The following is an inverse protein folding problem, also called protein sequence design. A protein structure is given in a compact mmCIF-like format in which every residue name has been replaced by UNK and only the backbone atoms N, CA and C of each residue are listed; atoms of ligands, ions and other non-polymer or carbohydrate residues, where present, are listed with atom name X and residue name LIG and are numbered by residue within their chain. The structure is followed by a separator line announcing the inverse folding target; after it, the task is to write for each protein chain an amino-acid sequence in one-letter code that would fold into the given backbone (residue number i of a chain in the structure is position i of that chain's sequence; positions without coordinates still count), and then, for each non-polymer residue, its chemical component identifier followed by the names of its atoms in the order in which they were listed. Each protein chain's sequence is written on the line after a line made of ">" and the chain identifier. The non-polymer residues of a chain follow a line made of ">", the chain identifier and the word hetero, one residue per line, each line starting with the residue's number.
data_IF_988487930229
#
_entry.id   IF_988487930229
#
_cell.length_a   1.000
_cell.length_b   1.000
_cell.length_c   1.000
_cell.angle_alpha   90.00
_cell.angle_beta   90.00
_cell.angle_gamma   90.00
#
_symmetry.space_group_name_H-M   'P 1'
#
loop_
_entity.id
_entity.type
_entity.pdbx_description
1 polymer ?
#
# COMPACT_ATOMS: atom_id res chain seq x y z
N UNK A 1 28.59 17.14 17.42
CA UNK A 1 29.06 15.61 16.84
C UNK A 1 27.92 14.73 16.52
N UNK A 2 27.78 14.17 18.10
CA UNK A 2 26.43 13.13 18.01
C UNK A 2 24.78 13.81 17.61
N UNK A 3 25.08 14.95 17.25
CA UNK A 3 23.79 15.17 16.66
C UNK A 3 22.96 14.91 15.44
N UNK A 4 24.43 15.46 14.42
CA UNK A 4 24.28 14.86 13.35
C UNK A 4 24.46 13.42 13.11
N UNK A 5 25.11 12.18 13.22
CA UNK A 5 24.50 11.15 13.35
C UNK A 5 23.32 11.16 14.20
N UNK A 6 23.00 11.27 14.79
CA UNK A 6 21.52 11.32 15.55
C UNK A 6 20.47 11.65 14.15
N UNK A 7 20.66 12.52 13.83
CA UNK A 7 19.57 12.86 12.61
C UNK A 7 19.47 12.01 11.77
N UNK A 8 20.38 11.48 11.43
CA UNK A 8 20.84 10.69 9.88
C UNK A 8 19.62 9.54 10.21
N UNK A 9 20.07 9.30 11.66
CA UNK A 9 19.16 7.86 11.57
C UNK A 9 17.97 8.03 12.44
N UNK A 10 17.60 9.08 12.61
CA UNK A 10 15.94 9.80 12.74
C UNK A 10 15.44 9.53 11.20
N UNK A 11 16.60 10.30 10.23
CA UNK A 11 15.61 10.04 8.98
C UNK A 11 15.79 9.08 8.15
N UNK A 12 16.59 8.33 8.54
CA UNK A 12 16.67 6.58 8.35
C UNK A 12 15.43 6.22 8.58
N UNK A 13 14.90 6.17 9.14
CA UNK A 13 13.66 5.69 10.28
C UNK A 13 12.65 5.96 9.75
N UNK A 14 12.30 7.56 9.69
CA UNK A 14 11.43 7.96 8.69
C UNK A 14 11.14 8.31 7.24
N UNK A 15 11.92 7.09 6.99
CA UNK A 15 12.13 6.90 5.26
C UNK A 15 11.21 5.91 4.35
N UNK A 16 10.24 5.33 6.09
CA UNK A 16 9.27 4.25 5.55
C UNK A 16 8.15 4.76 6.62
N UNK A 17 7.21 4.04 6.44
CA UNK A 17 5.98 4.01 6.95
C UNK A 17 5.54 2.45 7.29
N UNK A 18 5.18 2.12 8.51
CA UNK A 18 4.80 0.67 8.86
C UNK A 18 3.81 1.02 9.06
N UNK A 19 2.89 0.01 8.88
CA UNK A 19 0.92 0.13 9.45
C UNK A 19 0.53 -1.24 8.97
N UNK A 20 0.03 -1.23 10.43
CA UNK A 20 -1.35 -2.48 10.04
C UNK A 20 -2.74 -2.70 11.03
N UNK A 21 -3.37 -3.87 10.01
CA UNK A 21 -4.65 -3.83 10.81
C UNK A 21 -5.23 -4.88 10.82
N UNK A 22 -5.93 -6.20 11.88
CA UNK A 22 -6.12 -7.03 11.99
C UNK A 22 -7.51 -7.42 10.89
N UNK A 23 -7.39 -7.99 10.27
CA UNK A 23 -8.90 -8.38 9.36
C UNK A 23 -9.57 -9.96 9.58
N UNK A 24 -10.89 -10.21 9.72
CA UNK A 24 -11.43 -11.38 9.92
C UNK A 24 -11.64 -11.90 8.68
N UNK A 25 -10.64 -12.35 7.98
CA UNK A 25 -11.03 -13.23 7.07
C UNK A 25 -9.63 -13.83 6.24
N UNK A 26 -10.07 -14.96 5.51
CA UNK A 26 -8.83 -16.06 5.34
C UNK A 26 -7.82 -15.27 5.10
N UNK A 27 -6.95 -15.45 4.35
CA UNK A 27 -5.57 -15.28 3.68
C UNK A 27 -5.78 -14.57 2.53
N UNK A 28 -6.30 -16.30 1.72
CA UNK A 28 -6.39 -16.14 0.27
C UNK A 28 -7.85 -14.96 -0.14
N UNK A 29 -8.39 -14.53 0.90
CA UNK A 29 -9.60 -13.63 0.53
C UNK A 29 -8.56 -11.90 0.49
N UNK A 30 -7.72 -12.20 1.28
CA UNK A 30 -7.12 -10.76 1.42
C UNK A 30 -6.45 -10.32 0.67
N UNK A 31 -5.64 -11.86 0.30
CA UNK A 31 -4.96 -11.73 -0.77
C UNK A 31 -5.16 -11.06 -2.53
N UNK A 32 -6.53 -11.41 -2.68
CA UNK A 32 -7.49 -11.38 -3.74
C UNK A 32 -7.55 -9.37 -3.97
N UNK A 33 -7.66 -9.02 -2.43
CA UNK A 33 -7.43 -7.66 -3.15
C UNK A 33 -5.85 -7.11 -2.89
N UNK A 34 -5.25 -7.52 -2.02
CA UNK A 34 -3.67 -7.21 -2.44
C UNK A 34 -2.96 -7.28 -3.66
N UNK A 35 -3.65 -8.54 -4.39
CA UNK A 35 -2.67 -8.60 -5.48
C UNK A 35 -3.40 -7.58 -6.43
N UNK A 36 -3.98 -6.51 -6.40
CA UNK A 36 -4.62 -5.67 -7.13
C UNK A 36 -3.55 -4.16 -7.30
N UNK A 37 -2.94 -4.38 -8.08
CA UNK A 37 -2.11 -3.04 -8.04
C UNK A 37 -2.95 -1.84 -8.08
N UNK A 38 -2.27 -0.76 -7.14
CA UNK A 38 -3.04 0.00 -6.81
C UNK A 38 -4.09 0.19 -6.14
N UNK A 39 -4.74 -0.67 -5.53
CA UNK A 39 -5.98 -1.06 -5.25
C UNK A 39 -6.52 0.14 -3.76
N UNK A 40 -5.09 0.65 -3.45
CA UNK A 40 -5.49 2.19 -2.28
C UNK A 40 -5.50 3.33 -3.26
N UNK A 41 -5.59 3.28 -4.19
CA UNK A 41 -6.26 4.14 -5.42
C UNK A 41 -7.68 4.64 -5.21
N UNK A 42 -8.20 5.53 -4.04
CA UNK A 42 -9.26 5.19 -3.58
C UNK A 42 -9.57 6.39 -2.86
N UNK A 43 -10.90 6.62 -2.78
CA UNK A 43 -11.61 8.15 -1.74
C UNK A 43 -11.99 7.11 -0.29
N UNK A 44 -10.87 5.78 0.14
CA UNK A 44 -11.34 5.62 1.38
C UNK A 44 -12.56 4.14 1.18
N UNK A 45 -12.99 4.26 0.32
CA UNK A 45 -13.69 2.90 0.05
C UNK A 45 -12.89 2.46 -1.31
N UNK A 46 -12.43 1.08 -1.32
CA UNK A 46 -12.27 -0.24 -2.12
C UNK A 46 -13.72 0.00 -3.22
N UNK A 47 -13.27 -0.35 -4.26
CA UNK A 47 -14.38 -0.63 -5.51
C UNK A 47 -14.20 -2.34 -5.81
N UNK A 48 -15.20 -2.45 -6.28
CA UNK A 48 -15.04 -3.82 -6.40
C UNK A 48 -14.76 -4.17 -7.83
N UNK A 49 -14.34 -3.02 -8.67
CA UNK A 49 -13.65 -3.30 -9.66
C UNK A 49 -12.85 -1.75 -9.99
N UNK A 50 -11.83 -2.40 -10.42
CA UNK A 50 -10.95 -0.98 -10.62
C UNK A 50 -10.49 -0.82 -11.90
N UNK A 51 -10.67 1.09 -12.42
CA UNK A 51 -10.11 0.96 -14.00
C UNK A 51 -8.37 0.49 -13.97
N UNK A 52 -8.11 -0.18 -14.57
CA UNK A 52 -7.21 -1.14 -14.48
C UNK A 52 -6.51 -1.26 -16.15
N UNK A 53 -5.66 -0.94 -16.62
CA UNK A 53 -5.58 -1.31 -17.88
C UNK A 53 -3.65 -1.33 -17.61
N UNK A 54 -2.82 -2.09 -18.80
CA UNK A 54 -1.51 -2.34 -18.04
C UNK A 54 -0.77 -2.08 -19.87
N UNK A 55 0.41 -1.33 -20.02
CA UNK A 55 1.57 -0.60 -20.61
C UNK A 55 2.57 -1.71 -20.55
N UNK A 56 2.50 -3.22 -21.17
CA UNK A 56 3.43 -3.85 -21.18
C UNK A 56 3.60 -4.72 -19.37
N UNK A 57 4.54 -4.30 -18.80
CA UNK A 57 4.80 -4.81 -17.28
C UNK A 57 4.04 -3.86 -16.42
N UNK A 58 3.91 -2.91 -16.88
CA UNK A 58 3.51 -1.43 -15.98
C UNK A 58 1.70 -1.51 -15.80
N UNK A 59 1.14 -1.92 -14.89
CA UNK A 59 -0.13 -1.33 -14.64
C UNK A 59 -0.05 0.03 -14.51
N UNK A 60 -1.66 0.57 -15.12
CA UNK A 60 -1.94 1.80 -14.85
C UNK A 60 -3.29 1.98 -14.41
N UNK A 61 -3.43 2.53 -13.14
CA UNK A 61 -4.82 2.80 -12.39
C UNK A 61 -5.15 3.93 -12.75
N UNK A 62 -6.12 4.41 -13.41
CA UNK A 62 -7.29 5.59 -13.25
C UNK A 62 -8.34 5.77 -12.42
N UNK A 63 -8.22 6.45 -11.40
CA UNK A 63 -9.31 7.37 -10.75
C UNK A 63 -9.79 8.77 -11.01
N UNK A 64 -11.02 8.56 -11.42
CA UNK A 64 -11.88 9.58 -12.10
C UNK A 64 -11.44 10.93 -10.87
N UNK A 65 -11.39 11.25 -9.72
CA UNK A 65 -11.17 12.28 -8.63
C UNK A 65 -9.39 12.17 -8.44
N UNK A 66 -8.79 11.06 -8.73
CA UNK A 66 -7.17 11.21 -7.81
C UNK A 66 -6.20 11.34 -9.36
N UNK A 67 -7.00 10.69 -10.25
CA UNK A 67 -5.88 10.72 -11.64
C UNK A 67 -5.24 9.52 -12.11
N UNK A 68 -3.91 9.09 -12.72
CA UNK A 68 -3.52 8.58 -12.82
C UNK A 68 -2.47 8.11 -12.71
N UNK A 69 -2.49 6.63 -12.02
CA UNK A 69 -1.19 6.73 -11.43
C UNK A 69 -0.99 4.94 -11.94
N UNK A 70 0.94 4.97 -11.75
CA UNK A 70 1.33 3.46 -12.65
C UNK A 70 1.98 3.28 -11.41
N UNK A 71 1.97 1.59 -11.72
CA UNK A 71 3.07 0.57 -10.67
C UNK A 71 3.49 -0.42 -11.54
N UNK A 72 4.85 -0.98 -11.19
CA UNK A 72 5.25 -2.16 -11.41
C UNK A 72 5.03 -3.07 -10.20
N UNK A 73 5.18 -4.03 -10.52
CA UNK A 73 4.79 -5.57 -9.53
C UNK A 73 6.32 -5.77 -9.44
N UNK A 74 6.36 -5.86 -8.53
CA UNK A 74 7.79 -6.59 -7.91
C UNK A 74 8.42 -7.69 -7.67
N UNK A 75 7.28 -8.19 -6.82
CA UNK A 75 7.27 -9.98 -5.81
C UNK A 75 5.99 -9.77 -5.59
N UNK A 76 5.74 -11.25 -6.29
CA UNK A 76 4.40 -11.90 -5.44
C UNK A 76 4.66 -13.39 -4.98
N UNK A 77 4.42 -13.25 -3.97
CA UNK A 77 4.65 -15.02 -3.12
C UNK A 77 3.00 -15.23 -1.93
N UNK A 78 2.49 -15.78 -2.89
CA UNK A 78 0.59 -16.14 -2.38
C UNK A 78 0.89 -16.89 -1.28
N UNK A 79 0.28 -16.34 -0.60
CA UNK A 79 -0.74 -15.42 -0.17
C UNK A 79 -0.24 -14.62 1.18
N UNK A 80 1.42 -14.93 1.00
CA UNK A 80 1.67 -13.98 2.43
C UNK A 80 2.23 -12.72 1.87
N UNK A 81 2.61 -12.68 0.65
CA UNK A 81 3.74 -11.45 0.20
C UNK A 81 3.10 -10.58 -1.00
N UNK A 82 3.44 -9.42 -1.09
CA UNK A 82 3.47 -8.62 -2.57
C UNK A 82 4.13 -7.27 -2.26
N UNK A 83 4.79 -7.12 -3.73
CA UNK A 83 5.58 -5.70 -3.82
C UNK A 83 5.19 -5.01 -4.85
N UNK A 84 5.16 -3.76 -4.80
CA UNK A 84 4.88 -2.83 -5.42
C UNK A 84 5.51 -1.78 -5.86
N UNK A 85 6.35 -1.57 -7.11
CA UNK A 85 6.87 -0.08 -7.18
C UNK A 85 5.91 0.59 -7.78
N UNK A 86 6.27 1.91 -6.70
CA UNK A 86 4.73 3.50 -7.25
C UNK A 86 5.50 4.04 -8.32
N UNK A 87 5.79 4.07 -9.71
CA UNK A 87 6.37 4.28 -10.56
C UNK A 87 6.03 5.48 -11.15
N UNK A 88 4.72 5.98 -11.25
CA UNK A 88 3.91 7.23 -11.41
C UNK A 88 2.98 7.75 -11.06
N UNK A 89 2.87 9.23 -10.77
CA UNK A 89 1.60 9.58 -10.26
C UNK A 89 1.28 10.94 -10.61
N UNK A 90 0.12 11.48 -10.74
CA UNK A 90 -0.37 12.92 -11.58
C UNK A 90 0.65 13.65 -11.65
N UNK A 91 1.41 13.73 -10.57
CA UNK A 91 2.31 15.17 -10.28
C UNK A 91 4.10 14.43 -10.53
N UNK A 92 3.59 13.18 -11.10
CA UNK A 92 5.44 12.55 -10.91
C UNK A 92 5.51 11.61 -12.36
N UNK A 93 6.43 11.96 -13.06
CA UNK A 93 6.20 10.53 -14.35
C UNK A 93 7.58 9.63 -13.67
N UNK A 94 7.12 8.41 -14.54
CA UNK A 94 8.19 7.27 -14.35
C UNK A 94 9.68 7.78 -13.73
N UNK A 95 10.13 8.84 -14.68
CA UNK A 95 11.74 9.37 -14.55
C UNK A 95 12.05 9.65 -13.14
N UNK A 96 11.09 9.79 -12.59
CA UNK A 96 12.00 10.09 -10.76
C UNK A 96 11.69 9.14 -10.04
N UNK A 97 12.34 9.46 -9.29
CA UNK A 97 12.13 8.09 -8.11
C UNK A 97 10.99 7.95 -7.18
N UNK A 98 10.59 6.68 -6.79
CA UNK A 98 9.53 6.21 -6.57
C UNK A 98 9.79 5.87 -5.20
N UNK A 99 8.23 5.19 -4.39
CA UNK A 99 8.50 4.51 -3.24
C UNK A 99 7.99 2.71 -3.80
N UNK A 100 8.33 2.12 -2.56
CA UNK A 100 8.37 0.57 -2.73
C UNK A 100 7.17 0.47 -1.60
N UNK A 101 5.83 -0.23 -2.06
CA UNK A 101 5.08 -0.42 -1.28
C UNK A 101 5.18 -2.23 -0.70
N UNK A 102 5.09 -2.77 0.04
CA UNK A 102 5.11 -3.68 0.47
C UNK A 102 4.18 -4.54 1.48
N UNK A 103 3.61 -5.36 1.25
CA UNK A 103 2.53 -5.93 2.26
C UNK A 103 2.67 -7.13 2.16
N UNK A 104 2.92 -7.71 3.48
CA UNK A 104 2.39 -9.11 4.51
C UNK A 104 1.17 -9.30 4.89
N UNK A 105 1.26 -10.36 4.54
CA UNK A 105 -0.23 -10.66 5.27
C UNK A 105 0.04 -12.67 5.95
N UNK A 106 -0.28 -12.51 7.79
CA UNK A 106 -0.01 -13.06 8.26
C UNK A 106 -1.34 -13.71 9.15
N UNK A 107 -1.04 -14.97 8.75
CA UNK A 107 -2.24 -15.79 9.87
C UNK A 107 -2.20 -15.31 11.60
N UNK A 108 -3.72 -15.37 12.18
CA UNK A 108 -3.63 -15.07 13.27
C UNK A 108 -4.09 -16.46 14.24
N UNK A 109 -3.97 -16.47 15.27
CA UNK A 109 -3.71 -17.68 15.81
C UNK A 109 -5.59 -17.07 16.12
N UNK A 110 -6.60 -18.12 16.03
CA UNK A 110 -7.45 -17.89 17.01
C UNK A 110 -8.50 -17.68 15.04
N UNK A 111 -7.87 -17.30 14.22
CA UNK A 111 -9.07 -16.73 12.66
C UNK A 111 -8.30 -15.59 12.31
N UNK A 112 -8.41 -15.18 10.70
CA UNK A 112 -8.40 -13.81 10.44
C UNK A 112 -6.46 -13.62 10.17
N UNK A 113 -6.54 -12.59 9.56
CA UNK A 113 -4.96 -12.32 9.29
C UNK A 113 -4.94 -11.01 9.86
N UNK A 114 -3.41 -10.81 9.67
CA UNK A 114 -3.10 -9.22 10.28
C UNK A 114 -2.62 -8.70 8.82
N UNK A 115 -3.13 -7.08 7.98
CA UNK A 115 -2.24 -6.85 6.75
C UNK A 115 -1.45 -5.88 7.56
N UNK A 116 -0.15 -5.87 7.19
CA UNK A 116 0.43 -5.17 7.19
C UNK A 116 1.21 -4.48 5.97
N UNK A 117 1.55 -3.23 6.05
CA UNK A 117 2.30 -2.45 4.61
C UNK A 117 3.36 -2.05 5.12
N UNK A 118 4.06 -1.81 4.59
CA UNK A 118 5.52 -0.60 4.19
C UNK A 118 5.70 -0.15 3.33
N UNK A 119 5.44 0.88 3.15
CA UNK A 119 6.01 1.95 2.49
C UNK A 119 7.46 2.76 2.34
N UNK A 120 8.35 2.76 1.63
CA UNK A 120 9.80 3.10 2.12
C UNK A 120 10.09 3.79 1.14
N UNK A 121 11.73 4.36 0.75
CA UNK A 121 11.83 5.27 -0.39
C UNK A 121 11.79 6.74 -0.55
N UNK A 122 11.45 7.10 0.78
CA UNK A 122 10.98 8.59 0.93
C UNK A 122 11.76 9.39 0.49
N UNK A 123 13.02 9.29 0.76
CA UNK A 123 14.31 10.38 0.84
C UNK A 123 15.10 9.76 -0.55
N UNK A 124 14.21 9.04 -1.17
CA UNK A 124 14.78 9.59 -2.80
C UNK A 124 13.71 10.11 -3.53
N UNK A 125 12.69 10.54 -2.98
CA UNK A 125 11.60 11.45 -3.46
C UNK A 125 12.29 12.79 -3.46
N UNK A 126 12.72 13.78 -3.19
CA UNK A 126 13.15 14.82 -3.60
C UNK A 126 14.85 14.84 -2.38
N UNK A 127 14.84 16.30 -2.57
CA UNK A 127 16.92 16.20 -1.37
C UNK A 127 16.18 17.10 -0.86
N UNK A 128 15.41 17.72 -0.62
CA UNK A 128 15.10 18.49 0.36
C UNK A 128 14.02 17.70 1.49
N UNK A 129 14.83 16.83 2.97
CA UNK A 129 14.10 16.45 3.76
C UNK A 129 12.85 16.96 4.06
N UNK A 130 12.56 18.24 4.16
CA UNK A 130 11.08 18.62 4.60
C UNK A 130 10.39 18.33 3.53
N UNK A 131 10.49 18.05 2.37
CA UNK A 131 9.68 17.88 0.69
C UNK A 131 9.10 16.55 1.22
N UNK A 132 10.46 15.67 1.54
CA UNK A 132 9.91 14.01 0.87
C UNK A 132 9.05 13.48 2.42
N UNK A 133 9.51 14.42 3.21
CA UNK A 133 8.60 14.13 4.67
C UNK A 133 7.45 14.71 5.19
N UNK A 134 7.09 15.88 3.98
CA UNK A 134 5.65 15.99 3.72
C UNK A 134 4.94 14.93 3.06
N UNK A 135 5.82 14.69 2.27
CA UNK A 135 5.06 13.62 1.22
C UNK A 135 4.52 12.22 2.35
N UNK A 136 5.39 11.71 2.90
CA UNK A 136 5.14 10.51 3.76
C UNK A 136 4.27 10.94 4.55
N UNK A 137 3.87 11.92 5.71
CA UNK A 137 2.90 12.09 6.45
C UNK A 137 1.90 12.28 5.78
N UNK A 138 1.55 12.69 4.59
CA UNK A 138 0.63 12.62 3.60
C UNK A 138 0.08 10.93 3.34
N UNK A 139 1.10 10.19 3.17
CA UNK A 139 1.21 9.22 2.71
C UNK A 139 0.24 8.01 4.08
N UNK A 140 1.37 8.58 5.50
CA UNK A 140 0.86 7.74 6.37
C UNK A 140 -0.24 7.81 7.10
N UNK A 141 -1.24 9.06 6.83
CA UNK A 141 -2.29 8.99 7.11
C UNK A 141 -3.30 8.35 6.43
N UNK A 142 -2.53 8.27 4.89
CA UNK A 142 -3.88 7.81 3.98
C UNK A 142 -3.77 6.48 4.11
N UNK A 143 -2.49 5.41 4.41
CA UNK A 143 -2.67 4.40 5.22
C UNK A 143 -3.31 3.54 6.01
N UNK A 144 -3.53 4.66 7.29
CA UNK A 144 -4.55 4.08 8.05
C UNK A 144 -5.86 4.46 7.28
N UNK A 145 -6.14 5.14 6.35
CA UNK A 145 -7.55 5.23 6.12
C UNK A 145 -7.73 3.49 5.12
N UNK A 146 -6.73 3.55 4.35
CA UNK A 146 -6.34 2.40 3.51
C UNK A 146 -7.02 1.41 4.14
N UNK A 147 -6.20 1.14 5.04
CA UNK A 147 -6.27 -0.44 5.79
C UNK A 147 -7.15 -0.63 6.27
N UNK A 148 -8.17 0.68 6.74
CA UNK A 148 -9.61 0.67 7.48
C UNK A 148 -10.70 -0.07 6.09
N UNK A 149 -10.27 0.94 5.01
CA UNK A 149 -11.11 0.41 3.49
C UNK A 149 -10.92 -1.07 2.99
N UNK A 150 -9.44 -1.63 3.19
CA UNK A 150 -9.04 -2.77 3.17
C UNK A 150 -10.31 -3.61 3.87
N UNK A 151 -10.14 -3.75 5.20
CA UNK A 151 -10.63 -4.43 6.14
C UNK A 151 -12.39 -4.43 5.62
N UNK A 152 -12.75 -3.39 6.03
CA UNK A 152 -14.15 -2.93 5.29
C UNK A 152 -14.76 -3.73 4.01
N UNK A 153 -13.96 -3.75 3.23
CA UNK A 153 -14.06 -4.36 1.80
C UNK A 153 -13.90 -6.11 1.94
N UNK A 154 -13.02 -6.16 2.51
CA UNK A 154 -12.98 -7.97 2.16
C UNK A 154 -13.63 -8.36 3.36
N UNK A 155 -14.17 -8.01 4.89
CA UNK A 155 -14.79 -8.54 5.80
C UNK A 155 -16.44 -8.58 4.93
N UNK A 156 -16.76 -7.33 4.36
CA UNK A 156 -18.16 -7.42 3.57
C UNK A 156 -18.34 -8.30 2.92
N UNK A 157 -16.95 -8.92 1.54
CA UNK A 157 -17.05 -9.63 0.59
C UNK A 157 -17.03 -10.90 0.90
N UNK A 158 -16.56 -11.33 2.41
CA UNK A 158 -16.34 -12.68 3.07
C UNK A 158 -17.64 -13.41 2.67
N UNK A 159 -17.80 -14.71 2.40
CA UNK A 159 -19.12 -15.37 2.20
C UNK A 159 -19.20 -15.56 4.17
N UNK A 160 -20.58 -15.25 4.39
CA UNK A 160 -21.53 -15.33 5.38
C UNK A 160 -20.72 -16.82 5.68
N UNK A 161 -20.39 -16.97 7.22
CA UNK A 161 -19.83 -18.32 8.01
C UNK A 161 -21.04 -19.34 7.70
N UNK A 162 -21.71 -19.22 7.42
CA UNK A 162 -22.88 -19.82 6.57
C UNK A 162 -22.78 -21.21 7.12
N UNK A 163 -21.43 -21.68 7.23
CA UNK A 163 -22.01 -22.25 7.83
C UNK A 163 -23.20 -22.54 8.00
N UNK A 164 -23.26 -21.39 8.23
CA UNK A 164 -24.64 -21.60 8.70
C UNK A 164 -25.15 -21.96 8.07
N UNK A 165 -25.45 -22.01 8.20
CA UNK A 165 -26.59 -22.15 7.24
C UNK A 165 -27.28 -23.46 7.51
#
# INVERSE_FOLDING_TARGET
>A
MNDTTHKGAELDELDRIARQIDIDAPADRVWELVVRPGWYINDGVVEDEQHLSHEGDVAVVRHPSLGEFRFRTMELDKPRYAAFRWIGTPSRDESTPSTLVEFWIDERDGGGVTLRVVESGFSGLADDPAAWLKEREGNDKGWLTELAAAKAFVEKSAPAPTGRS
#
